data_IF_662531302986
#
_entry.id   IF_662531302986
#
_cell.length_a   1.000
_cell.length_b   1.000
_cell.length_c   1.000
_cell.angle_alpha   90.00
_cell.angle_beta   90.00
_cell.angle_gamma   90.00
#
_symmetry.space_group_name_H-M   'P 1'
#
loop_
_entity.id
_entity.type
_entity.pdbx_description
1 polymer ?
#
# COMPACT_ATOMS: atom_id res chain seq x y z
N UNK A 1 -7.31 -13.63 17.59
CA UNK A 1 -7.38 -13.70 16.33
C UNK A 1 -8.51 -12.44 15.63
N UNK A 2 -7.84 -12.42 13.67
CA UNK A 2 -8.45 -11.70 12.93
C UNK A 2 -8.77 -12.10 11.72
N UNK A 3 -9.79 -11.21 11.64
CA UNK A 3 -10.68 -11.03 10.13
C UNK A 3 -10.11 -9.68 9.31
N UNK A 4 -10.75 -9.53 8.30
CA UNK A 4 -11.03 -8.38 7.54
C UNK A 4 -11.61 -7.60 7.80
N UNK A 5 -11.48 -6.02 7.99
CA UNK A 5 -12.57 -5.04 8.32
C UNK A 5 -13.83 -5.15 7.82
N UNK A 6 -14.04 -5.03 8.51
CA UNK A 6 -15.94 -4.52 7.56
C UNK A 6 -16.01 -3.28 6.98
N UNK A 7 -16.62 -3.21 5.43
CA UNK A 7 -16.88 -1.49 5.09
C UNK A 7 -16.79 -0.58 6.46
N UNK A 8 -17.71 -0.32 6.85
CA UNK A 8 -18.23 0.16 8.02
C UNK A 8 -16.87 0.46 9.15
N UNK A 9 -15.95 0.01 8.72
CA UNK A 9 -14.90 -0.23 9.77
C UNK A 9 -13.63 0.47 9.19
N UNK A 10 -14.05 0.79 8.01
CA UNK A 10 -12.81 1.70 7.62
C UNK A 10 -13.67 2.77 6.11
N UNK A 11 -14.43 3.04 6.54
CA UNK A 11 -15.60 4.24 5.84
C UNK A 11 -14.82 5.21 4.99
N UNK A 12 -13.84 6.17 6.42
CA UNK A 12 -13.63 7.05 5.54
C UNK A 12 -12.60 6.88 4.44
N UNK A 13 -11.76 5.15 4.58
CA UNK A 13 -10.70 5.21 3.76
C UNK A 13 -11.73 4.67 2.14
N UNK A 14 -12.75 4.27 2.42
CA UNK A 14 -14.01 3.82 1.47
C UNK A 14 -13.99 4.97 0.63
N UNK A 15 -14.85 5.73 1.51
CA UNK A 15 -15.27 6.95 0.55
C UNK A 15 -14.47 7.83 0.37
N UNK A 16 -13.24 7.65 0.13
CA UNK A 16 -12.30 8.74 -0.21
C UNK A 16 -11.69 7.68 -1.36
N UNK A 17 -11.43 6.39 -1.60
CA UNK A 17 -11.74 5.52 -2.86
C UNK A 17 -12.44 5.63 -3.51
N UNK A 18 -13.64 5.73 -3.21
CA UNK A 18 -14.95 5.67 -4.09
C UNK A 18 -15.14 7.51 -4.43
N UNK A 19 -14.58 8.19 -4.13
CA UNK A 19 -14.23 10.15 -4.52
C UNK A 19 -13.11 9.83 -5.81
N UNK A 20 -12.35 8.99 -5.09
CA UNK A 20 -11.40 9.28 -6.67
C UNK A 20 -11.53 8.11 -7.98
N UNK A 21 -12.33 7.14 -7.12
CA UNK A 21 -13.16 6.09 -8.59
C UNK A 21 -13.82 6.94 -9.48
N UNK A 22 -14.86 7.71 -8.95
CA UNK A 22 -15.62 8.58 -9.88
C UNK A 22 -14.53 9.86 -10.41
N UNK A 23 -13.83 10.44 -9.45
CA UNK A 23 -13.72 11.37 -9.79
C UNK A 23 -12.43 10.99 -11.63
N UNK A 24 -11.89 9.98 -11.99
CA UNK A 24 -10.91 9.27 -12.42
C UNK A 24 -11.45 7.96 -13.13
N UNK A 25 -12.40 7.99 -13.11
CA UNK A 25 -13.23 6.92 -13.74
C UNK A 25 -12.39 5.21 -14.06
N UNK A 26 -11.68 4.91 -12.76
CA UNK A 26 -10.87 4.54 -13.06
C UNK A 26 -11.11 2.91 -12.16
N UNK A 27 -11.34 1.77 -12.32
CA UNK A 27 -11.35 0.36 -11.16
C UNK A 27 -10.39 0.45 -10.09
N UNK A 28 -8.79 0.77 -10.92
CA UNK A 28 -7.40 0.99 -9.79
C UNK A 28 -7.38 2.08 -10.34
N UNK A 29 -5.61 2.60 -9.21
CA UNK A 29 -5.21 3.76 -9.30
C UNK A 29 -3.59 2.88 -8.88
N UNK A 30 -2.64 2.66 -10.10
CA UNK A 30 -1.44 1.95 -9.53
C UNK A 30 -1.60 0.61 -8.87
N UNK A 31 -1.10 0.25 -7.95
CA UNK A 31 -1.38 -1.28 -7.15
C UNK A 31 -2.46 -0.90 -6.49
N UNK A 32 -2.98 0.10 -6.16
CA UNK A 32 -4.28 0.23 -5.08
C UNK A 32 -5.79 -0.05 -5.97
N UNK A 33 -6.63 -1.09 -5.78
CA UNK A 33 -7.41 -1.25 -5.61
C UNK A 33 -9.07 -0.03 -5.79
N UNK A 34 -9.83 0.14 -6.21
CA UNK A 34 -10.86 0.94 -5.88
C UNK A 34 -12.09 0.67 -6.07
N UNK A 35 -12.33 -0.93 -5.85
CA UNK A 35 -13.50 -1.71 -6.11
C UNK A 35 -13.99 -2.46 -4.71
N UNK A 36 -14.79 -1.70 -4.08
CA UNK A 36 -15.56 -1.62 -2.82
C UNK A 36 -15.05 -3.20 -2.42
N UNK A 37 -15.55 -4.45 -2.92
CA UNK A 37 -15.04 -5.66 -2.34
C UNK A 37 -14.02 -6.03 -2.63
N UNK A 38 -13.20 -5.14 -3.02
CA UNK A 38 -11.67 -5.65 -2.89
C UNK A 38 -10.82 -4.85 -1.77
N UNK A 39 -11.30 -3.61 -1.83
CA UNK A 39 -10.89 -2.50 -0.54
C UNK A 39 -10.20 -3.47 0.74
N UNK A 40 -10.96 -3.77 1.39
CA UNK A 40 -11.20 -4.75 2.78
C UNK A 40 -10.36 -5.97 2.33
N UNK A 41 -10.07 -6.46 1.72
CA UNK A 41 -9.07 -7.69 1.65
C UNK A 41 -7.90 -7.41 1.56
N UNK A 42 -7.78 -6.05 0.39
CA UNK A 42 -6.76 -5.10 0.14
C UNK A 42 -5.76 -4.88 1.56
N UNK A 43 -6.50 -3.95 2.37
CA UNK A 43 -6.17 -3.76 3.77
C UNK A 43 -5.69 -4.80 4.79
N UNK A 44 -6.11 -5.72 4.53
CA UNK A 44 -6.34 -6.47 5.57
C UNK A 44 -5.20 -7.38 5.17
N UNK A 45 -4.90 -7.80 3.78
CA UNK A 45 -3.23 -8.76 3.08
C UNK A 45 -2.20 -7.81 3.72
N UNK A 46 -2.39 -6.07 3.38
CA UNK A 46 -1.08 -5.39 3.92
C UNK A 46 -1.20 -5.42 5.33
N UNK A 47 -2.03 -5.61 6.82
CA UNK A 47 -1.83 -6.12 7.78
C UNK A 47 -0.89 -7.15 8.12
N UNK A 48 -1.80 -8.47 7.58
CA UNK A 48 -1.04 -9.78 7.08
C UNK A 48 0.32 -9.71 7.04
N UNK A 49 1.05 -8.83 5.71
CA UNK A 49 2.36 -8.59 5.67
C UNK A 49 3.06 -7.98 6.69
N UNK A 50 2.61 -7.09 7.39
CA UNK A 50 3.31 -6.45 8.52
C UNK A 50 3.31 -6.82 9.61
N UNK A 51 2.59 -7.93 10.03
CA UNK A 51 2.84 -8.77 11.00
C UNK A 51 3.73 -10.09 11.07
N UNK A 52 4.42 -10.19 9.78
CA UNK A 52 5.72 -10.90 9.51
C UNK A 52 6.77 -10.07 9.65
N UNK A 53 6.74 -8.71 9.29
CA UNK A 53 8.26 -7.74 9.45
C UNK A 53 8.98 -7.91 11.35
N UNK A 54 10.03 -8.47 10.75
CA UNK A 54 11.08 -8.45 11.70
C UNK A 54 11.76 -7.38 11.94
N UNK A 55 11.57 -6.41 11.05
CA UNK A 55 12.11 -5.18 11.35
C UNK A 55 10.83 -4.13 12.28
N UNK A 56 9.79 -4.67 12.11
CA UNK A 56 8.47 -3.91 13.08
C UNK A 56 8.47 -4.18 14.73
N UNK A 57 8.73 -5.81 14.62
CA UNK A 57 9.03 -6.76 16.20
C UNK A 57 9.62 -5.85 16.60
N UNK A 58 11.13 -5.65 15.77
CA UNK A 58 12.86 -5.02 16.17
C UNK A 58 12.49 -3.79 16.69
N UNK A 59 11.67 -3.08 16.23
CA UNK A 59 11.08 -1.27 16.78
C UNK A 59 10.54 -1.24 17.55
N UNK A 60 9.40 -2.58 17.85
CA UNK A 60 8.59 -2.64 18.55
C UNK A 60 9.05 -2.39 20.15
N UNK A 61 9.89 -4.04 20.19
CA UNK A 61 11.03 -4.31 21.50
C UNK A 61 11.49 -2.92 22.35
N UNK A 62 12.60 -2.72 20.79
CA UNK A 62 13.61 -1.71 21.00
C UNK A 62 12.84 -0.82 22.11
N UNK A 63 11.62 -0.36 21.91
CA UNK A 63 10.91 1.06 21.98
C UNK A 63 10.23 0.73 22.97
N UNK A 64 10.05 -0.61 23.91
CA UNK A 64 9.01 -0.94 24.71
C UNK A 64 9.96 -1.08 26.41
N UNK A 65 9.03 -0.27 27.28
CA UNK A 65 9.68 -0.16 28.68
C UNK A 65 9.40 -1.59 29.10
N UNK A 66 9.34 -2.75 28.71
CA UNK A 66 9.58 -4.42 29.15
C UNK A 66 11.40 -4.37 28.37
N UNK A 67 11.74 -4.31 27.64
CA UNK A 67 12.67 -4.66 27.17
C UNK A 67 13.71 -4.08 27.82
N UNK A 68 13.69 -2.33 28.34
CA UNK A 68 14.45 -1.17 28.97
C UNK A 68 14.66 -1.77 30.44
N UNK A 69 13.63 -2.34 31.04
CA UNK A 69 13.55 -2.85 32.59
C UNK A 69 14.58 -4.11 32.70
N UNK A 70 14.20 -4.77 31.32
CA UNK A 70 14.76 -6.21 30.97
C UNK A 70 16.37 -6.40 31.03
N UNK A 71 16.72 -4.85 30.77
CA UNK A 71 18.38 -5.20 29.97
C UNK A 71 19.26 -3.90 30.93
N UNK A 72 18.01 -3.33 32.11
CA UNK A 72 18.70 -2.19 32.77
C UNK A 72 19.78 -2.30 33.69
N UNK A 73 20.40 -3.71 34.27
CA UNK A 73 21.40 -4.17 34.70
C UNK A 73 22.47 -5.06 34.07
N UNK A 74 22.11 -4.79 32.58
CA UNK A 74 23.29 -5.38 31.58
C UNK A 74 24.23 -4.57 30.98
N UNK A 75 25.35 -4.94 31.04
CA UNK A 75 26.56 -3.49 30.72
C UNK A 75 27.00 -3.92 28.91
N UNK A 76 27.19 -4.84 29.00
CA UNK A 76 27.47 -5.22 27.81
C UNK A 76 26.02 -5.01 26.46
N UNK A 77 26.57 -4.54 25.69
CA UNK A 77 25.85 -4.19 24.26
C UNK A 77 26.00 -5.58 23.57
N UNK A 78 26.42 -6.51 23.31
CA UNK A 78 26.30 -7.28 22.63
C UNK A 78 25.14 -8.77 23.46
N UNK A 79 24.99 -8.47 24.61
CA UNK A 79 24.19 -9.47 25.49
C UNK A 79 22.58 -8.41 25.73
N UNK A 80 22.74 -7.40 25.46
CA UNK A 80 21.69 -6.20 25.37
C UNK A 80 20.90 -6.95 24.07
N UNK A 81 21.75 -6.72 22.88
CA UNK A 81 21.25 -7.32 21.55
C UNK A 81 20.94 -8.70 21.37
N UNK A 82 21.46 -9.44 21.74
CA UNK A 82 21.00 -10.71 22.22
C UNK A 82 19.49 -11.32 23.03
N UNK A 83 19.63 -10.50 23.93
CA UNK A 83 18.03 -10.15 24.59
C UNK A 83 16.79 -9.68 23.57
N UNK A 84 17.61 -8.84 23.06
CA UNK A 84 16.30 -8.03 22.33
C UNK A 84 16.10 -9.10 20.80
N UNK A 85 17.49 -9.84 20.34
CA UNK A 85 16.44 -10.86 18.94
C UNK A 85 15.96 -12.22 19.58
N UNK A 86 16.30 -12.50 20.93
CA UNK A 86 15.80 -13.57 21.81
C UNK A 86 13.94 -13.26 21.76
N UNK A 87 13.84 -11.72 22.23
CA UNK A 87 12.34 -11.62 22.48
C UNK A 87 11.69 -11.43 20.57
N UNK A 88 12.02 -10.65 19.90
CA UNK A 88 11.74 -11.05 18.60
C UNK A 88 11.56 -12.14 18.08
N UNK A 89 12.49 -12.79 18.15
CA UNK A 89 12.12 -14.74 17.30
C UNK A 89 11.32 -15.45 18.31
N UNK A 90 11.26 -15.01 19.57
CA UNK A 90 10.26 -16.47 20.68
C UNK A 90 9.40 -16.21 21.21
N UNK A 91 9.25 -14.38 21.47
CA UNK A 91 8.03 -13.99 22.52
C UNK A 91 6.88 -13.57 21.33
N UNK A 92 6.82 -13.03 20.28
CA UNK A 92 5.67 -13.07 19.54
C UNK A 92 5.70 -14.19 18.39
N UNK A 93 4.49 -14.98 18.65
CA UNK A 93 4.46 -15.79 17.05
C UNK A 93 3.24 -15.76 16.61
N UNK A 94 3.27 -15.78 15.28
CA UNK A 94 2.11 -15.36 14.12
C UNK A 94 2.41 -16.53 13.64
N UNK A 95 0.83 -16.47 13.73
CA UNK A 95 0.35 -17.69 13.12
C UNK A 95 -0.31 -17.17 11.67
N UNK A 96 0.12 -17.62 10.45
CA UNK A 96 -0.90 -17.09 9.19
C UNK A 96 -1.52 -18.06 9.06
N UNK A 97 -2.70 -17.84 7.72
CA UNK A 97 -3.13 -18.55 6.98
C UNK A 97 -2.73 -19.22 6.96
N UNK A 98 -3.77 -20.79 7.15
CA UNK A 98 -3.24 -21.96 6.26
C UNK A 98 -4.50 -22.32 5.55
N UNK A 99 -5.11 -22.34 4.65
CA UNK A 99 -6.31 -22.64 4.21
C UNK A 99 -6.87 -24.31 4.40
N UNK A 100 -6.12 -24.92 4.92
CA UNK A 100 -6.78 -26.25 5.26
C UNK A 100 -6.67 -26.19 7.12
N UNK A 101 -5.77 -25.73 7.99
CA UNK A 101 -5.67 -25.61 8.99
C UNK A 101 -6.13 -25.05 9.92
N UNK A 102 -6.06 -23.80 9.33
CA UNK A 102 -6.08 -22.17 10.26
C UNK A 102 -6.67 -21.21 9.50
N UNK A 103 -8.16 -21.24 9.70
CA UNK A 103 -8.42 -20.10 9.08
C UNK A 103 -8.60 -18.60 8.98
N UNK A 104 -8.31 -18.81 10.19
CA UNK A 104 -7.63 -16.45 10.50
C UNK A 104 -6.22 -17.02 11.42
N UNK A 105 -5.87 -15.87 11.16
CA UNK A 105 -4.13 -15.70 11.40
C UNK A 105 -4.79 -15.49 12.98
N UNK A 106 -3.36 -15.32 13.59
CA UNK A 106 -3.42 -15.02 15.36
C UNK A 106 -1.93 -14.42 15.20
N UNK A 107 -2.30 -13.80 16.44
CA UNK A 107 -0.57 -13.38 17.03
C UNK A 107 -0.92 -13.35 18.84
N UNK A 108 0.31 -13.90 19.34
CA UNK A 108 0.10 -14.42 20.54
C UNK A 108 1.47 -13.39 20.97
N UNK A 109 2.07 -13.52 22.10
CA UNK A 109 2.74 -12.67 22.74
C UNK A 109 3.05 -13.67 24.18
N UNK A 110 4.34 -13.66 24.18
CA UNK A 110 4.68 -14.25 25.97
C UNK A 110 5.60 -13.49 26.70
N UNK A 111 5.31 -13.54 27.76
CA UNK A 111 6.57 -12.87 28.54
C UNK A 111 5.82 -13.24 30.00
N UNK A 112 6.68 -12.93 31.07
CA UNK A 112 6.57 -13.36 32.34
C UNK A 112 5.62 -13.55 33.34
N UNK A 113 4.58 -11.94 32.69
CA UNK A 113 3.46 -11.55 33.09
C UNK A 113 2.22 -11.64 32.39
N UNK A 114 1.33 -12.16 33.15
CA UNK A 114 -0.23 -12.39 32.01
C UNK A 114 -0.61 -10.92 31.85
N UNK A 115 -0.75 -9.72 32.43
CA UNK A 115 -1.22 -8.71 32.25
C UNK A 115 -0.21 -7.91 31.31
N UNK A 116 1.22 -8.09 31.45
CA UNK A 116 1.91 -7.41 30.52
C UNK A 116 1.72 -8.14 29.53
N UNK A 117 1.85 -9.29 29.24
CA UNK A 117 1.78 -9.57 28.32
C UNK A 117 0.27 -9.30 27.09
N UNK A 118 -0.56 -8.92 27.75
CA UNK A 118 -1.84 -8.97 27.02
C UNK A 118 -1.68 -6.88 27.14
N UNK A 119 -1.09 -6.29 27.35
CA UNK A 119 -0.42 -5.25 27.45
C UNK A 119 -0.15 -4.60 26.10
N UNK A 120 1.77 -5.69 26.29
CA UNK A 120 2.20 -5.55 25.08
C UNK A 120 1.36 -5.94 24.03
N UNK A 121 0.75 -6.93 23.97
CA UNK A 121 0.47 -6.94 22.69
C UNK A 121 -1.18 -6.34 21.90
N UNK A 122 -1.90 -5.55 22.71
CA UNK A 122 -2.44 -4.82 22.50
C UNK A 122 -1.91 -3.77 21.52
N UNK A 123 -0.22 -3.19 22.46
CA UNK A 123 0.48 -2.32 22.10
C UNK A 123 1.25 -2.83 20.96
N UNK A 124 1.53 -3.86 19.77
CA UNK A 124 1.69 -4.60 19.81
C UNK A 124 0.95 -4.47 18.25
N UNK A 125 0.01 -4.67 18.24
CA UNK A 125 -1.54 -4.21 17.34
C UNK A 125 -1.78 -3.39 16.77
N UNK A 126 -2.03 -2.65 17.57
CA UNK A 126 -1.69 -0.63 17.78
C UNK A 126 -0.67 -0.64 16.68
N UNK A 127 0.47 -0.98 16.78
CA UNK A 127 1.93 -0.47 16.27
C UNK A 127 1.54 -0.86 15.04
N UNK A 128 1.33 -2.22 14.64
CA UNK A 128 0.94 -2.95 13.38
C UNK A 128 -0.08 -1.98 12.46
N UNK A 129 -1.45 -1.73 13.44
CA UNK A 129 -2.39 -0.93 12.57
C UNK A 129 -1.87 0.03 12.26
N UNK A 130 -0.98 1.03 13.04
CA UNK A 130 -0.44 2.21 12.37
C UNK A 130 0.18 2.21 11.13
N UNK A 131 1.15 0.87 11.29
CA UNK A 131 2.21 0.78 10.33
C UNK A 131 1.48 0.75 8.81
N UNK A 132 0.04 -0.33 8.94
CA UNK A 132 -0.67 -0.46 7.93
C UNK A 132 -0.73 0.82 7.30
N UNK A 133 -1.64 2.06 7.94
CA UNK A 133 -1.85 2.98 7.47
C UNK A 133 -0.73 3.59 6.98
N UNK A 134 0.38 3.83 7.55
CA UNK A 134 1.29 4.56 7.39
C UNK A 134 1.99 4.14 6.13
N UNK A 135 1.77 3.33 5.89
CA UNK A 135 2.45 2.22 4.25
C UNK A 135 1.14 2.66 3.66
N UNK A 136 0.43 2.32 3.61
CA UNK A 136 -1.40 2.90 2.53
C UNK A 136 -1.36 4.45 1.89
N UNK A 137 -0.96 5.16 3.02
CA UNK A 137 -0.80 6.91 2.52
C UNK A 137 0.15 7.51 2.18
N UNK A 138 1.08 6.61 2.04
CA UNK A 138 2.68 6.79 1.79
C UNK A 138 2.09 6.43 -0.10
N UNK A 139 1.84 5.37 0.47
CA UNK A 139 1.75 4.38 -1.22
C UNK A 139 0.93 5.35 -2.03
N UNK A 140 -0.64 5.63 -1.31
CA UNK A 140 -1.55 6.31 -1.95
C UNK A 140 -1.15 7.77 -1.90
N UNK A 141 -0.28 8.30 -1.19
CA UNK A 141 0.27 10.09 -1.73
C UNK A 141 1.48 10.00 -2.73
N UNK A 142 1.95 8.64 -3.26
CA UNK A 142 2.93 8.58 -4.44
C UNK A 142 2.12 8.26 -5.76
N UNK A 143 1.15 7.37 -5.58
CA UNK A 143 0.33 7.19 -6.96
C UNK A 143 -0.35 8.72 -7.42
N UNK A 144 -0.66 9.20 -6.29
CA UNK A 144 -2.07 10.27 -6.63
C UNK A 144 -0.72 11.44 -7.22
N UNK A 145 0.21 11.81 -6.21
CA UNK A 145 1.28 12.99 -7.55
C UNK A 145 1.76 12.32 -8.92
N UNK A 146 1.57 11.13 -8.83
CA UNK A 146 1.96 10.52 -10.25
C UNK A 146 1.12 11.11 -11.34
N UNK A 147 -0.49 10.63 -10.73
CA UNK A 147 -1.57 10.23 -11.26
C UNK A 147 -2.00 12.26 -12.03
N UNK A 148 -1.76 12.76 -10.58
CA UNK A 148 -1.85 14.55 -11.28
C UNK A 148 -0.82 14.92 -12.21
N UNK A 149 0.58 14.51 -12.00
CA UNK A 149 0.93 14.67 -13.28
C UNK A 149 1.28 14.42 -14.23
N UNK A 150 0.57 12.89 -14.71
CA UNK A 150 0.54 12.05 -15.47
C UNK A 150 -1.05 13.76 -16.15
N UNK A 151 -2.15 13.45 -15.77
CA UNK A 151 -3.11 14.54 -16.17
C UNK A 151 -2.38 16.16 -16.69
N UNK A 152 -1.49 16.38 -15.88
CA UNK A 152 -0.70 17.95 -16.18
C UNK A 152 -0.74 18.15 -17.22
N UNK A 153 0.41 16.68 -17.64
CA UNK A 153 1.57 16.47 -19.29
C UNK A 153 -0.01 16.02 -19.74
N UNK A 154 -0.75 15.49 -19.69
CA UNK A 154 -2.33 15.40 -20.78
C UNK A 154 -2.80 16.39 -21.05
N UNK A 155 -2.87 17.55 -19.95
CA UNK A 155 -3.36 19.01 -20.41
C UNK A 155 -2.61 19.98 -21.16
N UNK A 156 -1.23 20.24 -20.80
CA UNK A 156 -0.19 20.57 -21.50
C UNK A 156 0.00 19.82 -23.44
N UNK A 157 -0.55 19.03 -23.77
CA UNK A 157 0.05 18.08 -24.71
C UNK A 157 -1.58 18.75 -25.52
N UNK A 158 -2.54 18.47 -25.21
CA UNK A 158 -3.90 19.24 -25.48
C UNK A 158 -4.06 20.85 -25.87
N UNK A 159 -3.27 21.01 -25.12
CA UNK A 159 -2.87 22.92 -25.46
C UNK A 159 -2.38 23.08 -26.42
N UNK A 160 -0.83 22.16 -26.95
CA UNK A 160 -0.07 22.31 -27.74
C UNK A 160 -0.63 21.93 -28.77
N UNK A 161 -1.60 21.02 -29.06
CA UNK A 161 -2.26 20.21 -29.88
C UNK A 161 -3.12 21.34 -31.03
N UNK A 162 -4.24 21.71 -29.77
CA UNK A 162 -4.87 23.16 -29.87
C UNK A 162 -3.96 24.00 -30.78
N UNK A 163 -3.19 24.31 -30.10
CA UNK A 163 -2.18 25.78 -30.63
C UNK A 163 -1.56 25.22 -31.98
N UNK A 164 -0.86 24.04 -32.24
CA UNK A 164 -0.40 23.95 -33.35
C UNK A 164 -1.61 23.79 -34.82
N UNK A 165 -2.75 22.99 -34.27
CA UNK A 165 -3.61 22.57 -34.86
C UNK A 165 -4.10 23.98 -35.59
N UNK A 166 -4.41 24.95 -34.72
CA UNK A 166 -4.70 26.41 -35.33
C UNK A 166 -3.35 27.46 -35.97
N UNK A 167 -2.14 27.23 -35.73
CA UNK A 167 -1.56 27.71 -36.48
C UNK A 167 -1.21 27.12 -38.03
N UNK A 168 -1.62 25.76 -38.39
CA UNK A 168 -1.53 24.94 -39.18
C UNK A 168 -2.67 25.46 -40.05
N UNK A 169 -3.71 25.36 -39.52
CA UNK A 169 -5.27 26.44 -39.90
C UNK A 169 -4.60 27.77 -40.95
N UNK A 170 -4.31 28.34 -39.73
CA UNK A 170 -3.73 30.15 -40.73
C UNK A 170 -2.75 29.56 -41.51
N UNK A 171 -2.13 29.26 -41.55
CA UNK A 171 -0.97 28.70 -42.67
C UNK A 171 -1.37 28.16 -44.03
N UNK A 172 -2.48 27.38 -43.87
CA UNK A 172 -3.40 26.68 -44.77
C UNK A 172 -3.99 28.10 -45.55
N UNK A 173 -4.63 28.08 -44.66
CA UNK A 173 -5.81 30.01 -45.37
C UNK A 173 -4.68 30.65 -45.91
N UNK A 174 -3.37 30.93 -45.37
CA UNK A 174 -2.95 31.64 -46.02
C UNK A 174 -2.26 31.18 -47.25
N UNK A 175 -2.17 29.92 -47.29
CA UNK A 175 -1.58 29.41 -48.87
C UNK A 175 -2.44 30.00 -49.86
N UNK A 176 -4.12 29.84 -49.24
CA UNK A 176 -5.16 29.59 -50.53
C UNK A 176 -5.49 30.99 -50.56
N UNK A 177 -5.12 32.07 -49.95
CA UNK A 177 -5.09 33.38 -49.88
C UNK A 177 -4.30 33.78 -50.76
N UNK A 178 -2.57 33.58 -50.65
CA UNK A 178 -2.24 33.96 -51.94
C UNK A 178 -2.67 33.34 -53.05
N UNK A 179 -3.00 32.02 -53.20
CA UNK A 179 -3.86 32.12 -54.69
C UNK A 179 -4.95 32.85 -55.02
N UNK A 180 -5.76 33.09 -53.77
CA UNK A 180 -6.36 34.05 -54.54
C UNK A 180 -5.95 35.37 -55.15
N UNK A 181 -4.86 36.06 -54.64
CA UNK A 181 -4.86 37.32 -54.57
C UNK A 181 -4.43 36.70 -56.41
N UNK A 182 -3.72 35.98 -56.92
CA UNK A 182 -2.77 35.81 -57.97
C UNK A 182 -3.72 35.32 -58.82
N UNK A 183 -4.60 35.07 -58.37
CA UNK A 183 -6.19 34.45 -59.44
C UNK A 183 -6.95 35.94 -59.81
N UNK A 184 -6.58 36.97 -58.68
CA UNK A 184 -7.06 38.34 -58.96
C UNK A 184 -9.23 37.54 -57.95
N UNK A 185 -9.17 37.02 -57.37
CA UNK A 185 -10.12 36.50 -56.52
C UNK A 185 -10.55 37.44 -55.68
N UNK A 186 -11.60 38.47 -55.39
CA UNK A 186 -11.61 39.42 -54.07
C UNK A 186 -12.82 38.60 -53.35
N UNK A 187 -13.79 38.36 -54.17
CA UNK A 187 -14.58 37.74 -53.06
C UNK A 187 -15.61 36.36 -53.62
N UNK A 188 -16.27 35.85 -53.21
CA UNK A 188 -16.99 34.40 -53.29
C UNK A 188 -16.98 33.90 -54.48
N UNK A 189 -16.44 33.24 -55.22
CA UNK A 189 -16.91 33.11 -56.88
C UNK A 189 -17.31 31.66 -56.81
N UNK A 190 -19.11 31.53 -56.58
CA UNK A 190 -20.11 30.85 -56.36
C UNK A 190 -20.03 29.48 -57.08
N UNK A 191 -20.00 30.57 -59.33
CA UNK A 191 -20.17 29.63 -60.13
C UNK A 191 -18.70 28.94 -60.26
N UNK A 192 -17.51 29.03 -59.94
CA UNK A 192 -16.41 28.21 -59.50
C UNK A 192 -16.84 27.04 -58.62
N UNK A 193 -17.69 27.04 -57.92
CA UNK A 193 -17.99 26.39 -56.75
C UNK A 193 -19.16 25.42 -56.94
N UNK A 194 -20.09 25.49 -57.53
CA UNK A 194 -20.93 24.87 -58.61
C UNK A 194 -20.68 23.36 -59.03
N UNK A 195 -19.76 23.31 -59.28
CA UNK A 195 -19.43 21.76 -59.84
C UNK A 195 -18.73 21.17 -58.84
N UNK A 196 -18.23 21.60 -57.48
CA UNK A 196 -17.36 20.55 -56.93
C UNK A 196 -18.23 20.73 -55.11
N UNK A 197 -18.55 19.68 -55.26
CA UNK A 197 -19.10 19.59 -53.54
C UNK A 197 -18.59 19.54 -52.45
N UNK A 198 -16.93 19.65 -52.45
CA UNK A 198 -16.02 19.75 -51.28
C UNK A 198 -15.46 20.87 -51.46
N UNK A 199 -15.82 22.44 -51.02
CA UNK A 199 -14.61 23.15 -50.84
C UNK A 199 -14.63 23.46 -49.98
N UNK A 200 -14.26 22.64 -48.67
CA UNK A 200 -13.55 22.62 -47.17
C UNK A 200 -12.26 21.68 -47.10
N UNK A 201 -12.23 21.27 -48.75
CA UNK A 201 -10.72 20.58 -48.66
C UNK A 201 -9.78 22.08 -49.41
N UNK A 202 -8.65 21.43 -48.46
CA UNK A 202 -7.77 23.13 -48.49
C UNK A 202 -7.07 23.49 -49.91
N UNK A 203 -6.89 22.42 -50.92
CA UNK A 203 -7.01 23.11 -52.16
C UNK A 203 -8.24 23.86 -52.81
N UNK A 204 -8.88 23.92 -52.44
CA UNK A 204 -10.20 24.80 -52.71
C UNK A 204 -10.56 26.06 -51.92
N UNK A 205 -10.09 26.33 -51.28
CA UNK A 205 -10.13 27.51 -50.40
C UNK A 205 -10.25 28.65 -50.79
N UNK A 206 -9.19 28.78 -51.74
CA UNK A 206 -8.74 29.84 -52.63
C UNK A 206 -10.16 30.59 -53.28
N UNK A 207 -11.20 29.61 -53.42
CA UNK A 207 -12.61 30.21 -54.24
C UNK A 207 -12.85 31.01 -53.31
N UNK A 208 -13.24 31.01 -51.65
CA UNK A 208 -13.61 31.84 -50.60
C UNK A 208 -13.39 33.09 -51.21
N UNK A 209 -12.25 33.40 -51.90
CA UNK A 209 -11.83 35.04 -52.24
C UNK A 209 -11.01 35.47 -50.93
N UNK A 210 -10.03 36.52 -51.31
CA UNK A 210 -8.93 37.37 -50.30
C UNK A 210 -9.76 37.70 -49.26
N UNK A 211 -11.26 38.38 -49.10
CA UNK A 211 -11.92 38.73 -48.00
C UNK A 211 -12.00 37.99 -47.18
N UNK A 212 -12.63 36.75 -47.30
CA UNK A 212 -13.26 35.67 -46.30
C UNK A 212 -11.91 35.14 -45.78
N UNK A 213 -10.49 35.01 -46.42
CA UNK A 213 -10.11 34.29 -46.23
C UNK A 213 -9.39 35.45 -44.88
N UNK A 214 -9.09 36.34 -45.17
CA UNK A 214 -8.48 37.45 -44.01
C UNK A 214 -9.28 37.47 -42.85
N UNK A 215 -10.24 37.23 -43.28
CA UNK A 215 -11.48 37.06 -42.13
C UNK A 215 -11.22 36.11 -41.22
N UNK A 216 -11.29 34.99 -41.86
CA UNK A 216 -10.42 33.85 -40.70
C UNK A 216 -9.94 34.08 -40.40
N UNK A 217 -8.42 34.21 -40.90
CA UNK A 217 -6.80 34.46 -40.71
C UNK A 217 -7.57 35.31 -38.91
N UNK A 218 -8.15 36.59 -39.35
CA UNK A 218 -8.19 37.24 -38.21
C UNK A 218 -8.91 36.83 -36.90
N UNK A 219 -10.15 36.07 -37.42
CA UNK A 219 -10.74 35.38 -36.20
C UNK A 219 -9.87 34.55 -35.97
N UNK A 220 -9.56 33.35 -36.71
CA UNK A 220 -8.08 32.61 -35.87
C UNK A 220 -6.96 33.21 -34.82
N UNK A 221 -6.39 34.14 -35.36
CA UNK A 221 -5.56 35.18 -34.62
C UNK A 221 -6.05 35.17 -33.57
N UNK A 222 -7.08 36.11 -33.54
CA UNK A 222 -7.65 37.24 -32.53
C UNK A 222 -8.60 36.70 -31.45
N UNK A 223 -9.05 35.60 -31.54
CA UNK A 223 -10.48 34.51 -30.77
C UNK A 223 -8.83 33.48 -30.10
N UNK A 224 -9.26 33.01 -28.93
CA UNK A 224 -9.16 32.06 -28.13
C UNK A 224 -9.31 30.81 -28.69
N UNK A 225 -7.77 30.35 -28.72
CA UNK A 225 -7.92 28.41 -28.80
C UNK A 225 -9.12 27.68 -28.46
N UNK A 226 -9.59 26.97 -29.02
CA UNK A 226 -10.94 26.35 -29.62
C UNK A 226 -10.32 24.98 -28.54
N UNK A 227 -10.20 24.77 -27.06
CA UNK A 227 -9.64 23.69 -26.79
C UNK A 227 -10.65 22.41 -26.79
N UNK A 228 -9.98 20.61 -27.59
CA UNK A 228 -10.96 20.00 -27.15
C UNK A 228 -11.72 19.18 -26.31
N UNK A 229 -13.19 18.91 -26.12
CA UNK A 229 -13.43 18.22 -24.93
C UNK A 229 -12.54 17.66 -23.75
N UNK A 230 -11.85 17.11 -24.04
CA UNK A 230 -10.55 16.25 -23.12
C UNK A 230 -10.16 17.34 -23.10
N UNK A 231 -9.66 18.09 -22.79
CA UNK A 231 -9.25 19.42 -21.82
C UNK A 231 -9.82 19.57 -20.77
N UNK A 232 -11.35 19.93 -20.89
CA UNK A 232 -11.87 20.08 -20.26
C UNK A 232 -12.40 19.01 -18.98
N UNK A 233 -12.51 17.94 -19.59
CA UNK A 233 -12.82 16.63 -18.79
C UNK A 233 -11.38 16.77 -17.47
N UNK A 234 -9.95 16.35 -18.11
CA UNK A 234 -8.46 16.62 -17.55
C UNK A 234 -8.93 17.71 -16.56
N UNK A 235 -9.08 18.62 -16.74
CA UNK A 235 -8.67 20.36 -16.00
C UNK A 235 -9.66 20.16 -14.79
N UNK A 236 -11.05 19.53 -15.40
CA UNK A 236 -12.13 19.05 -13.85
C UNK A 236 -11.57 17.78 -13.21
N UNK A 237 -10.90 17.23 -13.54
CA UNK A 237 -10.62 15.68 -13.19
C UNK A 237 -9.35 16.35 -11.68
N UNK A 238 -8.28 17.39 -12.48
CA UNK A 238 -7.30 18.04 -11.55
C UNK A 238 -7.94 19.24 -10.36
N UNK A 239 -8.97 19.27 -10.79
CA UNK A 239 -9.32 20.19 -9.63
C UNK A 239 -10.41 19.56 -8.89
N UNK A 240 -11.01 18.50 -9.25
CA UNK A 240 -11.47 17.49 -8.00
C UNK A 240 -10.13 17.01 -7.21
N UNK A 241 -9.14 16.32 -7.90
CA UNK A 241 -8.19 15.83 -7.07
C UNK A 241 -7.50 17.06 -6.10
N UNK A 242 -7.35 18.22 -6.64
CA UNK A 242 -6.77 18.64 -5.65
C UNK A 242 -7.56 19.18 -4.35
N UNK A 243 -9.05 18.78 -4.55
CA UNK A 243 -9.85 19.29 -3.22
C UNK A 243 -10.38 17.94 -2.23
N UNK A 244 -9.13 16.59 -2.41
CA UNK A 244 -9.58 15.71 -1.86
C UNK A 244 -9.03 15.89 -0.90
N UNK A 245 -9.96 15.78 0.73
CA UNK A 245 -9.57 15.43 1.79
C UNK A 245 -7.92 14.84 2.27
N UNK A 246 -7.44 15.35 3.52
CA UNK A 246 -6.28 14.57 3.77
C UNK A 246 -7.06 13.46 4.61
N UNK A 247 -6.48 12.35 4.35
CA UNK A 247 -6.93 11.00 4.88
C UNK A 247 -6.58 10.78 5.95
N UNK A 248 -7.54 10.49 7.29
CA UNK A 248 -6.89 10.58 8.45
C UNK A 248 -7.31 9.06 8.60
N UNK A 249 -6.28 8.65 9.57
CA UNK A 249 -5.95 7.23 10.21
C UNK A 249 -5.76 7.32 11.54
N UNK A 250 -7.17 7.04 11.46
CA UNK A 250 -7.92 6.62 12.57
C UNK A 250 -9.34 5.44 13.12
N UNK A 251 -8.20 4.36 12.11
CA UNK A 251 -9.28 3.47 11.76
C UNK A 251 -8.55 2.08 11.46
N UNK A 252 -9.00 0.89 11.91
CA UNK A 252 -8.33 -0.38 12.31
C UNK A 252 -8.59 -0.99 10.88
N UNK A 253 -7.41 -1.61 10.37
CA UNK A 253 -6.87 -2.26 9.11
C UNK A 253 -7.16 -3.70 9.15
N UNK A 254 -8.04 -4.03 10.66
CA UNK A 254 -8.23 -5.49 10.58
C UNK A 254 -9.53 -5.50 11.61
N UNK A 255 -10.16 -6.83 11.98
CA UNK A 255 -10.88 -7.10 12.93
C UNK A 255 -10.72 -7.92 13.98
N UNK A 256 -11.48 -7.86 15.19
CA UNK A 256 -10.85 -8.57 16.25
C UNK A 256 -12.18 -9.62 16.08
N UNK A 257 -11.62 -11.69 16.03
CA UNK A 257 -12.58 -12.33 16.11
C UNK A 257 -12.15 -12.93 17.50
N UNK A 258 -11.33 -12.50 17.70
CA UNK A 258 -11.42 -12.69 19.38
C UNK A 258 -9.74 -11.81 20.08
N UNK A 259 -10.30 -11.26 20.81
CA UNK A 259 -9.74 -10.00 21.14
C UNK A 259 -8.56 -10.29 22.37
N UNK A 260 -7.08 -10.01 22.73
CA UNK A 260 -6.31 -9.90 24.11
C UNK A 260 -6.86 -10.18 24.87
N UNK A 261 -7.04 -11.86 25.46
CA UNK A 261 -7.53 -12.06 26.95
C UNK A 261 -6.21 -12.84 27.29
N UNK A 262 -6.59 -12.45 28.78
CA UNK A 262 -5.38 -13.12 29.73
C UNK A 262 -5.48 -14.42 30.13
N UNK A 263 -4.37 -15.18 30.10
CA UNK A 263 -4.50 -16.63 29.67
C UNK A 263 -4.93 -17.02 31.09
N UNK A 264 -6.03 -18.15 31.31
CA UNK A 264 -5.90 -18.20 32.81
C UNK A 264 -5.01 -19.66 33.64
N UNK A 265 -3.86 -20.12 32.83
CA UNK A 265 -2.96 -21.09 33.08
C UNK A 265 -1.91 -20.66 32.44
N UNK A 266 -0.39 -20.60 33.03
CA UNK A 266 0.89 -21.01 32.38
C UNK A 266 1.33 -21.62 31.84
N UNK A 267 1.76 -21.38 30.60
CA UNK A 267 2.22 -22.31 29.02
C UNK A 267 3.02 -22.64 29.46
N UNK A 268 4.25 -22.08 30.52
CA UNK A 268 5.23 -22.70 30.36
C UNK A 268 5.75 -22.36 32.32
N UNK A 269 6.75 -23.30 33.00
CA UNK A 269 7.24 -24.80 32.43
C UNK A 269 6.28 -25.56 32.14
N UNK A 270 6.03 -26.77 31.33
CA UNK A 270 4.96 -27.55 31.06
C UNK A 270 5.72 -28.63 32.34
N UNK A 271 5.04 -28.38 34.09
CA UNK A 271 5.10 -28.78 34.72
C UNK A 271 5.01 -30.33 34.69
N UNK A 272 4.31 -31.27 34.01
CA UNK A 272 4.40 -32.74 33.53
C UNK A 272 5.69 -33.01 33.15
N UNK A 273 5.99 -32.10 31.72
CA UNK A 273 7.12 -32.82 30.96
C UNK A 273 8.89 -32.69 32.30
N UNK A 274 8.56 -31.31 33.01
CA UNK A 274 9.65 -31.26 34.02
C UNK A 274 9.47 -32.71 35.19
N UNK A 275 8.52 -32.63 35.55
CA UNK A 275 8.55 -34.11 36.39
C UNK A 275 8.64 -35.06 35.95
N UNK A 276 8.27 -35.97 34.69
CA UNK A 276 8.70 -36.42 33.68
C UNK A 276 10.29 -36.95 34.08
N UNK A 277 10.87 -35.54 32.84
CA UNK A 277 12.38 -35.68 33.35
C UNK A 277 13.44 -35.82 34.33
N UNK A 278 12.40 -35.22 35.57
CA UNK A 278 13.03 -35.41 36.79
C UNK A 278 13.14 -37.20 37.22
N UNK A 279 12.22 -37.67 37.04
CA UNK A 279 11.87 -39.44 37.25
C UNK A 279 12.81 -39.87 35.89
N UNK A 280 13.18 -39.14 35.32
CA UNK A 280 13.70 -40.48 34.09
C UNK A 280 15.30 -39.88 34.47
N UNK A 281 15.88 -38.89 34.61
CA UNK A 281 16.82 -38.66 35.44
C UNK A 281 17.35 -39.04 37.00
N UNK A 282 16.47 -39.50 37.65
CA UNK A 282 16.58 -39.69 38.92
C UNK A 282 17.14 -41.54 39.16
N UNK A 283 16.13 -41.81 37.92
CA UNK A 283 16.29 -43.64 37.62
C UNK A 283 17.61 -43.88 36.75
N UNK A 284 18.24 -42.98 35.28
CA UNK A 284 19.77 -42.79 35.38
C UNK A 284 20.92 -42.89 36.44
N UNK A 285 20.61 -41.94 37.82
CA UNK A 285 21.40 -41.92 38.39
C UNK A 285 21.80 -42.85 39.23
N UNK A 286 20.31 -43.75 39.73
CA UNK A 286 19.71 -44.50 40.63
C UNK A 286 20.66 -45.51 39.96
N UNK A 287 20.33 -45.99 38.89
CA UNK A 287 21.08 -47.11 37.77
C UNK A 287 22.76 -47.04 38.19
N UNK A 288 23.35 -45.82 37.47
CA UNK A 288 24.67 -45.73 37.94
C UNK A 288 25.44 -46.29 39.43
N UNK A 289 24.42 -44.95 40.52
CA UNK A 289 25.10 -45.82 41.41
C UNK A 289 24.95 -47.04 41.79
N UNK A 290 23.65 -47.74 41.76
CA UNK A 290 23.46 -48.90 41.82
C UNK A 290 24.83 -49.69 41.28
N UNK A 291 25.41 -49.50 39.99
CA UNK A 291 26.75 -50.38 39.07
C UNK A 291 27.69 -49.70 39.95
N UNK A 292 27.92 -48.97 40.56
CA UNK A 292 29.23 -47.95 41.10
C UNK A 292 29.35 -48.93 42.48
N UNK A 293 28.41 -49.08 43.34
CA UNK A 293 28.51 -49.91 44.20
C UNK A 293 28.44 -51.46 43.87
N UNK A 294 28.11 -52.30 43.05
CA UNK A 294 28.34 -53.60 42.49
C UNK A 294 29.99 -53.49 41.93
N UNK A 295 30.59 -52.78 41.65
CA UNK A 295 32.30 -53.20 41.35
C UNK A 295 32.88 -52.74 42.73
N UNK A 296 32.51 -51.78 43.40
CA UNK A 296 33.28 -51.75 45.00
C UNK A 296 33.04 -53.12 45.59
N UNK A 297 31.90 -53.53 45.92
CA UNK A 297 31.87 -54.81 46.43
C UNK A 297 32.04 -55.80 46.43
N UNK A 298 32.07 -56.06 44.68
CA UNK A 298 33.02 -57.13 44.16
C UNK A 298 34.34 -57.30 44.59
N UNK A 299 35.22 -55.81 44.94
CA UNK A 299 36.63 -56.11 44.87
C UNK A 299 36.76 -56.17 46.34
N UNK A 300 35.86 -56.33 47.31
CA UNK A 300 35.83 -56.41 49.09
C UNK A 300 35.96 -58.42 48.97
N UNK A 301 35.09 -58.96 47.92
CA UNK A 301 34.99 -60.37 47.72
C UNK A 301 36.31 -61.27 47.45
N UNK A 302 37.08 -60.19 46.56
CA UNK A 302 38.53 -61.81 46.31
C UNK A 302 39.42 -61.61 46.95
N UNK A 303 39.13 -61.26 48.41
CA UNK A 303 40.60 -61.44 49.17
C UNK A 303 40.49 -62.45 50.61
N UNK A 304 39.62 -63.45 50.20
CA UNK A 304 39.24 -64.05 51.49
C UNK A 304 39.39 -65.56 50.88
N UNK A 305 40.70 -66.40 50.14
CA UNK A 305 40.75 -67.52 49.82
C UNK A 305 42.03 -67.97 49.60
N UNK A 306 43.15 -67.94 51.05
CA UNK A 306 44.13 -68.99 51.45
C UNK A 306 44.50 -69.33 52.58
#
# INVERSE_FOLDING_TARGET
MFDAPKLEEIDTYYEFTQQLRRTLQKPTIGAITLIPDQITKEVFTEFQKQTNSIDLRREFWSQSDYYHNLVKDIKSEKDKEKKLDDLIEKNIIVVPIDEQKVKFPSISLSVNDAITAKELLIQYVDKLNAKVWKSKSAELKTILKEEVAELENEKKLLEFRAETDRKNAIEVIGKAKNVAEKANLKELNLTAMQGNANVNSGDMLFFLGTKALDAQIDNLTNKPVTMPVRYYEVERMLTELKKLPEFKVDIKSYRYLQAPNEPLTRNEPKRVLVLVLGVIAGLIIGVIYILVLSIFNKKDNGFSSH
#
